data_IF_228037462787
#
_entry.id   IF_228037462787
#
_cell.length_a   1.000
_cell.length_b   1.000
_cell.length_c   1.000
_cell.angle_alpha   90.00
_cell.angle_beta   90.00
_cell.angle_gamma   90.00
#
_symmetry.space_group_name_H-M   'P 1'
#
loop_
_entity.id
_entity.type
_entity.pdbx_description
1 polymer ?
#
# COMPACT_ATOMS: atom_id res chain seq x y z
N UNK A 1 16.93 -11.62 -8.21
CA UNK A 1 16.85 -11.07 -9.24
C UNK A 1 15.12 -9.80 -8.73
N UNK A 2 15.69 -8.77 -8.41
CA UNK A 2 14.52 -8.18 -7.89
C UNK A 2 13.73 -7.10 -8.66
N UNK A 3 12.31 -6.78 -8.73
CA UNK A 3 11.65 -6.46 -9.70
C UNK A 3 10.24 -7.07 -9.72
N UNK A 4 8.96 -6.25 -10.02
CA UNK A 4 7.66 -7.20 -10.34
C UNK A 4 7.68 -8.59 -10.80
N UNK A 5 7.55 -9.08 -9.81
CA UNK A 5 7.08 -10.81 -9.65
C UNK A 5 6.25 -11.42 -10.12
N UNK A 6 5.26 -11.07 -10.29
CA UNK A 6 3.89 -11.27 -10.48
C UNK A 6 2.64 -9.60 -10.70
N UNK A 7 1.73 -10.09 -11.28
CA UNK A 7 0.84 -9.28 -11.94
C UNK A 7 0.44 -8.71 -10.45
N UNK A 8 -0.10 -7.20 -10.53
CA UNK A 8 0.02 -6.80 -9.55
C UNK A 8 -1.37 -5.35 -9.70
N UNK A 9 -2.09 -5.33 -8.70
CA UNK A 9 -3.07 -4.06 -9.32
C UNK A 9 -3.31 -2.96 -9.84
N UNK A 10 -2.00 -2.36 -9.54
CA UNK A 10 -1.44 -1.28 -10.27
C UNK A 10 -1.14 -1.56 -12.17
N UNK A 11 -1.14 -2.70 -12.16
CA UNK A 11 -1.00 -3.22 -14.37
C UNK A 11 -2.02 -3.00 -14.80
N UNK A 12 -3.28 -2.82 -13.97
CA UNK A 12 -4.66 -2.75 -14.58
C UNK A 12 -4.96 -0.81 -14.59
N UNK A 13 -4.13 0.00 -14.24
CA UNK A 13 -3.96 1.36 -14.16
C UNK A 13 -3.53 1.55 -15.92
N UNK A 14 -4.16 2.13 -16.69
CA UNK A 14 -3.93 3.01 -17.82
C UNK A 14 -2.98 3.94 -17.63
N UNK A 15 -2.05 3.68 -18.11
CA UNK A 15 -0.23 4.03 -18.87
C UNK A 15 0.61 4.06 -17.06
N UNK A 16 0.09 2.81 -16.35
CA UNK A 16 0.99 2.34 -15.54
C UNK A 16 1.48 0.95 -16.21
N UNK A 17 3.23 1.25 -16.06
CA UNK A 17 3.67 -0.04 -16.13
C UNK A 17 5.15 0.09 -14.61
N UNK A 18 5.44 -0.78 -14.25
CA UNK A 18 6.33 -0.73 -13.24
C UNK A 18 7.21 -0.93 -13.48
N UNK A 19 7.91 -1.35 -14.95
CA UNK A 19 8.89 -1.63 -15.69
C UNK A 19 9.20 -0.53 -16.84
N UNK A 20 8.37 -0.12 -17.17
CA UNK A 20 8.80 0.75 -18.05
C UNK A 20 7.72 2.64 -17.96
N UNK A 21 7.18 2.72 -16.96
CA UNK A 21 6.45 4.28 -17.32
C UNK A 21 7.10 5.14 -16.32
N UNK A 22 7.92 4.79 -15.45
CA UNK A 22 8.94 6.10 -14.14
C UNK A 22 9.52 5.51 -14.05
N UNK A 23 10.73 6.32 -13.96
CA UNK A 23 11.98 6.26 -13.23
C UNK A 23 12.05 5.48 -11.51
N UNK A 24 12.50 4.90 -11.51
CA UNK A 24 13.17 4.38 -10.36
C UNK A 24 12.57 5.30 -8.79
N UNK A 25 13.42 6.38 -9.19
CA UNK A 25 13.20 7.50 -7.82
C UNK A 25 11.93 7.99 -7.68
N UNK A 26 10.95 8.36 -9.36
CA UNK A 26 9.60 8.76 -9.10
C UNK A 26 8.87 7.76 -8.92
N UNK A 27 8.76 6.45 -9.14
CA UNK A 27 8.13 5.04 -8.75
C UNK A 27 7.94 5.02 -7.02
N UNK A 28 9.12 5.37 -6.60
CA UNK A 28 9.59 5.32 -5.47
C UNK A 28 8.77 6.48 -4.31
N UNK A 29 8.72 7.43 -5.10
CA UNK A 29 7.78 9.07 -4.34
C UNK A 29 6.42 8.54 -4.40
N UNK A 30 5.94 7.90 -5.85
CA UNK A 30 4.71 8.25 -6.02
C UNK A 30 4.44 6.61 -4.87
N UNK A 31 5.06 5.47 -4.27
CA UNK A 31 4.55 4.57 -3.90
C UNK A 31 4.73 4.77 -1.84
N UNK A 32 6.01 5.63 -1.46
CA UNK A 32 5.90 5.87 -0.52
C UNK A 32 5.30 7.74 -0.12
N UNK A 33 4.97 8.25 -0.93
CA UNK A 33 4.25 9.62 -1.09
C UNK A 33 2.98 9.35 -0.79
N UNK A 34 2.60 9.05 -2.40
CA UNK A 34 1.17 9.24 -2.86
C UNK A 34 0.18 8.36 -2.50
N UNK A 35 0.36 7.20 -3.06
CA UNK A 35 -0.60 5.90 -2.48
C UNK A 35 -0.88 5.61 -1.06
N UNK A 36 0.35 5.68 -0.32
CA UNK A 36 -0.07 5.81 1.25
C UNK A 36 -0.96 7.51 1.92
N UNK A 37 -1.52 8.08 1.03
CA UNK A 37 -1.95 9.36 1.40
C UNK A 37 -3.26 9.07 0.49
N UNK A 38 -3.29 8.49 -0.37
CA UNK A 38 -4.74 8.36 -1.45
C UNK A 38 -5.65 7.16 -0.36
N UNK A 39 -4.42 6.11 -0.44
CA UNK A 39 -5.47 4.82 0.64
C UNK A 39 -5.84 5.26 2.54
N UNK A 40 -5.25 6.45 3.00
CA UNK A 40 -5.72 6.91 3.72
C UNK A 40 -7.21 7.08 3.98
N UNK A 41 -7.08 8.40 3.02
CA UNK A 41 -8.10 9.32 2.95
C UNK A 41 -10.05 8.31 2.15
N UNK A 42 -9.26 7.43 1.73
CA UNK A 42 -10.39 5.96 1.54
C UNK A 42 -10.50 5.82 2.59
N UNK A 43 -9.64 5.27 2.94
CA UNK A 43 -10.23 3.95 4.64
C UNK A 43 -10.66 5.52 5.92
N UNK A 44 -10.06 6.63 5.87
CA UNK A 44 -11.12 7.78 6.66
C UNK A 44 -12.76 7.63 6.32
N UNK A 45 -12.64 7.56 5.00
CA UNK A 45 -14.27 7.94 4.73
C UNK A 45 -15.03 6.86 4.67
N UNK A 46 -14.09 5.52 4.11
CA UNK A 46 -14.96 4.24 4.21
C UNK A 46 -15.77 3.74 5.56
N UNK A 47 -14.47 3.97 6.58
CA UNK A 47 -14.89 4.08 8.67
C UNK A 47 -16.13 5.26 8.60
N UNK A 48 -16.09 6.81 8.27
CA UNK A 48 -16.73 7.03 8.07
C UNK A 48 -18.21 7.12 7.86
N UNK A 49 -18.25 6.20 6.94
CA UNK A 49 -19.84 5.65 5.90
C UNK A 49 -19.77 3.88 6.80
N UNK A 50 -19.11 4.11 7.53
CA UNK A 50 -19.30 2.32 8.97
C UNK A 50 -19.53 1.73 7.31
N UNK A 51 -18.70 1.45 6.02
CA UNK A 51 -18.80 0.42 5.37
C UNK A 51 -17.67 -0.34 5.74
N UNK A 52 -16.67 -0.40 6.43
CA UNK A 52 -15.98 -0.97 6.84
C UNK A 52 -15.44 -0.40 8.96
N UNK A 53 -14.42 -1.71 9.31
CA UNK A 53 -13.72 -1.46 10.62
C UNK A 53 -12.56 -1.48 10.75
N UNK A 54 -11.76 -0.80 11.62
CA UNK A 54 -10.43 -1.29 11.76
C UNK A 54 -9.89 -2.78 12.37
N UNK A 55 -11.03 -3.51 12.62
CA UNK A 55 -10.79 -4.99 12.82
C UNK A 55 -10.76 -5.81 11.71
N UNK A 56 -11.79 -5.05 10.66
CA UNK A 56 -11.76 -6.17 9.43
C UNK A 56 -10.82 -5.90 8.59
N UNK A 57 -10.22 -4.40 9.07
CA UNK A 57 -8.88 -4.08 8.14
C UNK A 57 -7.54 -4.97 8.82
N UNK A 58 -7.28 -4.94 9.91
CA UNK A 58 -6.32 -5.47 10.55
C UNK A 58 -6.48 -7.39 9.91
N UNK A 59 -7.47 -7.52 10.26
CA UNK A 59 -8.28 -9.52 9.94
C UNK A 59 -7.77 -9.52 8.79
N UNK A 60 -8.67 -9.08 7.80
CA UNK A 60 -7.57 -8.58 6.46
C UNK A 60 -6.45 -9.10 5.73
N UNK A 61 -5.58 -7.86 6.81
CA UNK A 61 -3.71 -7.90 6.36
C UNK A 61 -3.23 -8.46 6.78
N UNK A 62 -3.94 -9.47 8.26
CA UNK A 62 -3.36 -10.22 8.80
C UNK A 62 -3.53 -11.72 7.81
N UNK A 63 -4.79 -11.92 7.50
CA UNK A 63 -4.97 -13.18 6.25
C UNK A 63 -4.68 -12.55 4.95
N UNK A 64 -3.87 -11.94 4.62
CA UNK A 64 -3.56 -11.42 3.09
C UNK A 64 -2.30 -12.29 2.88
N UNK A 65 -2.01 -13.58 1.46
CA UNK A 65 -1.34 -14.13 1.32
C UNK A 65 -0.49 -13.29 0.65
N UNK A 66 0.83 -12.91 1.53
CA UNK A 66 1.54 -12.40 1.10
C UNK A 66 3.17 -13.45 0.27
N UNK A 67 3.27 -12.78 -0.75
CA UNK A 67 4.85 -13.56 -1.42
C UNK A 67 5.61 -13.82 0.00
N UNK A 68 6.86 -14.68 -0.47
CA UNK A 68 7.69 -14.83 0.36
C UNK A 68 8.92 -13.96 0.36
N UNK A 69 8.55 -13.21 -0.01
CA UNK A 69 9.69 -12.21 -0.33
C UNK A 69 9.05 -10.59 0.30
N UNK A 70 7.89 -10.87 0.58
CA UNK A 70 7.02 -9.79 1.09
C UNK A 70 6.64 -9.84 2.55
N UNK A 71 7.23 -11.25 2.83
CA UNK A 71 6.47 -11.45 4.48
C UNK A 71 7.09 -10.75 5.73
N UNK A 72 7.89 -9.89 5.15
CA UNK A 72 8.99 -8.83 5.51
C UNK A 72 8.68 -7.61 5.43
N UNK A 73 7.92 -7.13 5.06
CA UNK A 73 7.62 -5.63 4.25
C UNK A 73 6.38 -5.54 4.44
N UNK A 74 5.53 -6.43 5.88
CA UNK A 74 4.01 -6.37 5.94
C UNK A 74 3.62 -5.32 6.54
N UNK A 75 2.53 -4.35 6.39
CA UNK A 75 2.21 -2.84 6.52
C UNK A 75 1.94 -3.22 8.04
N UNK A 76 1.85 -2.23 9.21
CA UNK A 76 1.80 -2.52 10.63
C UNK A 76 0.54 -1.91 10.54
N UNK A 77 -0.34 -2.39 11.63
CA UNK A 77 -1.65 -2.20 12.14
C UNK A 77 -1.99 -0.82 11.97
N UNK A 78 -3.26 -0.58 11.07
CA UNK A 78 -3.80 0.76 11.09
C UNK A 78 -4.40 0.97 12.52
N UNK A 79 -4.07 2.06 13.16
CA UNK A 79 -4.64 2.26 14.62
C UNK A 79 -5.46 3.41 14.20
N UNK A 80 -6.41 3.31 14.99
CA UNK A 80 -7.65 4.65 15.20
C UNK A 80 -6.57 6.17 15.03
N UNK A 81 -5.57 6.02 15.86
CA UNK A 81 -4.44 7.03 15.68
C UNK A 81 -3.79 7.84 14.72
N UNK A 82 -3.76 6.79 13.26
CA UNK A 82 -3.32 7.08 12.07
C UNK A 82 -4.12 7.91 11.51
N UNK A 83 -5.51 7.80 11.25
CA UNK A 83 -6.64 8.66 10.66
C UNK A 83 -6.34 10.18 11.27
N UNK A 84 -6.30 10.53 12.82
CA UNK A 84 -5.71 11.80 13.27
C UNK A 84 -4.25 12.25 12.76
N UNK A 85 -3.58 11.93 12.21
CA UNK A 85 -2.07 12.18 11.91
C UNK A 85 -1.97 12.40 10.01
N UNK A 86 -3.05 11.81 9.49
CA UNK A 86 -3.55 11.50 8.15
C UNK A 86 -2.62 10.78 7.13
N UNK A 87 -1.53 9.73 8.10
CA UNK A 87 -0.86 9.31 7.62
C UNK A 87 -0.05 8.04 8.53
N UNK A 88 -0.21 6.70 6.78
CA UNK A 88 0.08 5.62 7.23
C UNK A 88 2.15 5.49 6.75
N UNK A 89 2.65 4.99 7.60
CA UNK A 89 4.17 4.93 7.13
C UNK A 89 4.15 3.74 6.70
N UNK A 90 4.79 3.92 4.94
CA UNK A 90 4.91 2.40 4.33
C UNK A 90 6.65 3.15 4.05
N UNK A 91 7.44 1.98 3.45
CA UNK A 91 8.58 2.62 3.06
C UNK A 91 8.44 1.41 1.65
N UNK A 92 8.86 1.72 0.35
CA UNK A 92 9.31 0.99 -0.39
C UNK A 92 10.69 0.50 -0.52
N UNK A 93 11.24 -0.58 -0.05
CA UNK A 93 12.35 -0.50 -0.14
C UNK A 93 12.81 -1.32 -1.26
N UNK A 94 13.97 -1.10 -2.07
CA UNK A 94 14.73 -1.69 -3.22
C UNK A 94 15.73 -2.39 -2.07
N UNK A 95 15.13 -4.09 -2.33
CA UNK A 95 16.28 -4.92 -1.81
C UNK A 95 17.28 -5.00 -3.21
N UNK A 96 19.09 -4.91 -2.60
CA UNK A 96 19.41 -4.69 -3.24
C UNK A 96 20.06 -6.48 -3.41
#
# INVERSE_FOLDING_TARGET
MFGVISPSPPDDLINFDATASLSEDVMQDYFEGVCPVISMVILKEASNLKLITFAVFQERTENFSYGELDVSNKPPPIQVKHLNNDRINGSAAQKF
#
